data_IF_761517143075
#
_entry.id   IF_761517143075
#
_cell.length_a   1.000
_cell.length_b   1.000
_cell.length_c   1.000
_cell.angle_alpha   90.00
_cell.angle_beta   90.00
_cell.angle_gamma   90.00
#
_symmetry.space_group_name_H-M   'P 1'
#
loop_
_entity.id
_entity.type
_entity.pdbx_description
1 polymer ?
#
# COMPACT_ATOMS: atom_id res chain seq x y z
N UNK A 1 13.75 -20.52 8.49
CA UNK A 1 13.74 -18.85 9.09
C UNK A 1 13.09 -18.01 8.46
N UNK A 2 12.51 -17.22 9.09
CA UNK A 2 11.77 -15.65 7.73
C UNK A 2 13.11 -15.39 7.22
N UNK A 3 12.94 -14.81 5.78
CA UNK A 3 13.96 -13.35 5.48
C UNK A 3 13.12 -12.41 4.85
N UNK A 4 13.42 -11.27 6.19
CA UNK A 4 13.10 -10.44 6.18
C UNK A 4 12.89 -9.45 4.87
N UNK A 5 14.54 -9.64 4.23
CA UNK A 5 14.06 -9.05 3.43
C UNK A 5 13.15 -9.06 2.04
N UNK A 6 12.88 -10.75 1.75
CA UNK A 6 11.95 -10.95 1.07
C UNK A 6 10.24 -10.16 1.21
N UNK A 7 10.14 -10.34 3.03
CA UNK A 7 8.98 -9.99 3.12
C UNK A 7 8.71 -8.38 3.14
N UNK A 8 9.96 -7.70 2.91
CA UNK A 8 10.20 -6.58 2.56
C UNK A 8 9.51 -6.04 1.18
N UNK A 9 10.47 -6.84 0.84
CA UNK A 9 10.01 -6.52 -0.96
C UNK A 9 8.78 -7.04 -1.15
N UNK A 10 8.05 -8.23 -0.44
CA UNK A 10 6.50 -8.35 -0.81
C UNK A 10 6.07 -7.21 0.10
N UNK A 11 5.79 -6.20 0.93
CA UNK A 11 5.39 -5.29 1.11
C UNK A 11 5.43 -4.03 0.13
N UNK A 12 6.44 -3.94 -0.56
CA UNK A 12 6.90 -2.97 -1.32
C UNK A 12 5.81 -3.49 -2.55
N UNK A 13 5.91 -4.62 -2.93
CA UNK A 13 5.56 -4.62 -4.05
C UNK A 13 3.39 -4.53 -4.31
N UNK A 14 3.26 -4.96 -2.28
CA UNK A 14 1.55 -4.82 -2.36
C UNK A 14 1.48 -3.64 -2.37
N UNK A 15 2.34 -2.23 -2.00
CA UNK A 15 2.51 -0.91 -1.81
C UNK A 15 2.07 -0.71 -3.64
N UNK A 16 2.63 -0.96 -4.00
CA UNK A 16 2.75 -0.48 -5.47
C UNK A 16 1.07 -1.04 -5.86
N UNK A 17 0.64 -2.34 -5.83
CA UNK A 17 -0.52 -3.26 -6.28
C UNK A 17 -1.72 -1.61 -5.68
N UNK A 18 -1.63 -1.45 -4.02
CA UNK A 18 -2.75 -0.56 -3.84
C UNK A 18 -2.52 0.48 -4.28
N UNK A 19 -1.30 1.29 -5.00
CA UNK A 19 -1.34 2.62 -5.75
C UNK A 19 -2.20 2.77 -7.13
N UNK A 20 -1.67 1.31 -7.48
CA UNK A 20 -2.85 1.20 -8.63
C UNK A 20 -3.92 1.39 -8.79
N UNK A 21 -4.68 0.53 -7.73
CA UNK A 21 -5.91 0.31 -7.15
C UNK A 21 -6.62 1.80 -6.46
N UNK A 22 -6.06 2.53 -6.24
CA UNK A 22 -6.53 3.70 -5.84
C UNK A 22 -6.77 4.39 -7.09
N UNK A 23 -5.86 4.86 -8.12
CA UNK A 23 -5.90 5.39 -8.84
C UNK A 23 -6.70 4.72 -9.86
N UNK A 24 -8.04 3.70 -9.89
CA UNK A 24 -8.84 3.08 -10.53
C UNK A 24 -10.00 3.33 -9.81
N UNK A 25 -9.82 3.60 -8.87
CA UNK A 25 -10.89 4.07 -7.90
C UNK A 25 -10.89 5.67 -7.69
N UNK A 26 -10.16 6.48 -7.50
CA UNK A 26 -10.47 7.54 -8.07
C UNK A 26 -10.97 8.20 -9.12
N UNK A 27 -10.58 6.96 -10.41
CA UNK A 27 -11.62 7.80 -11.56
C UNK A 27 -12.86 7.58 -11.79
N UNK A 28 -13.05 6.11 -10.84
CA UNK A 28 -14.58 6.00 -11.15
C UNK A 28 -14.81 6.79 -9.71
N UNK A 29 -14.45 7.44 -8.76
CA UNK A 29 -15.34 8.49 -7.81
C UNK A 29 -15.47 10.16 -8.77
N UNK A 30 -14.76 9.48 -9.55
CA UNK A 30 -14.41 11.30 -10.66
C UNK A 30 -15.75 11.07 -11.32
N UNK A 31 -15.89 10.24 -12.23
CA UNK A 31 -17.21 9.13 -12.65
C UNK A 31 -18.47 9.13 -11.76
N UNK A 32 -18.17 10.18 -10.79
CA UNK A 32 -19.39 9.95 -9.76
C UNK A 32 -19.82 8.74 -9.06
N UNK A 33 -18.82 7.39 -8.97
CA UNK A 33 -19.45 6.09 -8.10
C UNK A 33 -18.95 6.81 -6.35
N UNK A 34 -19.64 7.18 -5.55
CA UNK A 34 -19.48 7.48 -4.47
C UNK A 34 -19.18 6.23 -3.36
N UNK A 35 -19.29 4.98 -3.79
CA UNK A 35 -18.78 3.63 -2.97
C UNK A 35 -17.15 3.96 -3.52
N UNK A 36 -16.93 4.01 -4.89
CA UNK A 36 -15.65 4.09 -4.53
C UNK A 36 -14.73 4.96 -4.25
N UNK A 37 -15.27 6.21 -3.82
CA UNK A 37 -14.77 7.58 -3.01
C UNK A 37 -14.42 6.84 -1.71
N UNK A 38 -15.17 6.38 -1.05
CA UNK A 38 -15.12 5.90 0.55
C UNK A 38 -14.00 4.35 0.30
N UNK A 39 -13.80 3.67 -0.53
CA UNK A 39 -13.09 2.33 -0.96
C UNK A 39 -12.24 2.90 -0.89
N UNK A 40 -11.45 3.86 -1.87
CA UNK A 40 -10.70 4.79 -2.11
C UNK A 40 -9.86 5.13 -0.61
N UNK A 41 -10.41 5.93 -0.03
CA UNK A 41 -9.96 6.19 1.25
C UNK A 41 -9.27 5.22 2.31
N UNK A 42 -10.17 3.92 2.17
CA UNK A 42 -9.58 2.78 3.07
C UNK A 42 -8.50 2.12 2.29
N UNK A 43 -8.69 2.05 0.91
CA UNK A 43 -6.99 1.65 -0.18
C UNK A 43 -6.03 2.39 0.48
N UNK A 44 -6.08 3.70 0.94
CA UNK A 44 -4.65 4.33 1.08
C UNK A 44 -4.67 4.53 1.95
N UNK A 45 -5.40 4.00 3.11
CA UNK A 45 -4.72 3.70 4.72
C UNK A 45 -4.33 2.73 4.50
N UNK A 46 -4.58 2.00 3.61
CA UNK A 46 -3.99 0.28 3.81
C UNK A 46 -2.25 0.29 3.37
N UNK A 47 -2.37 1.04 2.23
CA UNK A 47 -1.12 1.39 1.71
C UNK A 47 -0.31 2.00 2.79
N UNK A 48 -0.80 3.07 3.53
CA UNK A 48 0.33 3.82 4.59
C UNK A 48 0.62 2.82 5.27
N UNK A 49 0.06 1.86 5.89
CA UNK A 49 0.43 0.46 6.78
C UNK A 49 1.00 -0.65 6.18
N UNK A 50 0.87 -1.13 5.00
CA UNK A 50 2.16 -1.45 4.25
C UNK A 50 3.07 -0.84 3.92
N UNK A 51 2.99 0.20 4.00
CA UNK A 51 4.58 1.24 4.02
C UNK A 51 5.57 1.30 5.09
N UNK A 52 4.41 1.48 6.40
CA UNK A 52 5.05 1.03 7.59
C UNK A 52 5.34 -0.64 7.77
N UNK A 53 4.78 -0.61 7.38
CA UNK A 53 5.29 -2.39 7.81
C UNK A 53 6.54 -2.73 6.83
N UNK A 54 6.52 -2.23 5.47
CA UNK A 54 8.07 -1.80 4.73
C UNK A 54 9.24 -1.71 5.82
N UNK A 55 9.29 -0.18 6.46
CA UNK A 55 9.59 0.68 7.18
C UNK A 55 10.08 -0.53 8.30
N UNK A 56 9.60 -1.00 8.88
CA UNK A 56 9.91 -1.57 10.01
C UNK A 56 10.61 -3.01 9.79
N UNK A 57 10.45 -3.57 8.83
CA UNK A 57 10.73 -4.76 8.07
C UNK A 57 12.58 -4.61 7.56
N UNK A 58 12.91 -3.51 7.38
CA UNK A 58 13.96 -2.67 6.78
C UNK A 58 14.88 -2.48 8.34
N UNK A 59 16.45 -3.68 7.62
CA UNK A 59 17.07 -3.52 8.86
C UNK A 59 18.22 -2.45 8.76
N UNK A 60 18.21 -1.73 10.20
CA UNK A 60 19.14 -0.74 9.65
C UNK A 60 20.37 -1.47 10.17
N UNK A 61 21.53 -0.79 9.18
CA UNK A 61 23.10 -1.36 8.99
C UNK A 61 24.06 -0.87 9.55
N UNK A 62 23.40 0.73 10.03
CA UNK A 62 24.18 1.67 11.26
C UNK A 62 23.94 1.19 12.64
N UNK A 63 24.94 1.64 13.11
CA UNK A 63 25.12 1.75 14.33
C UNK A 63 26.17 1.39 15.10
#
# INVERSE_FOLDING_TARGET
MADLETLRHRCEALSEELADASLDLLRAAVDGDEAAARTEKRVTRARRAVEKAAALLDTPTTR
#
